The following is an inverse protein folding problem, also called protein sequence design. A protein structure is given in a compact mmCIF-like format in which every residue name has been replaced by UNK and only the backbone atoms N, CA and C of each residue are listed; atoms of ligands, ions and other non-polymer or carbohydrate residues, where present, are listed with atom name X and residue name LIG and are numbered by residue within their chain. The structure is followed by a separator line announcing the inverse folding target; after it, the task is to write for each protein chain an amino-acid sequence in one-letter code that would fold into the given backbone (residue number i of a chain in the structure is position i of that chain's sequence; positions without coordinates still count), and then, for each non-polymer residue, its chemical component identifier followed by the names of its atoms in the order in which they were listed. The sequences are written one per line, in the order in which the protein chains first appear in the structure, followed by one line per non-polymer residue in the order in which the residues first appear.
data_IF_878695346554
#
_entry.id   IF_878695346554
#
_cell.length_a   1.000
_cell.length_b   1.000
_cell.length_c   1.000
_cell.angle_alpha   90.00
_cell.angle_beta   90.00
_cell.angle_gamma   90.00
#
_symmetry.space_group_name_H-M   'P 1'
#
loop_
_entity.id
_entity.type
_entity.pdbx_description
1 polymer ?
#
# COMPACT_ATOMS: atom_id res chain seq x y z
N UNK A 1 15.67 -5.20 7.91
CA UNK A 1 16.42 -4.66 6.68
C UNK A 1 16.71 -5.94 5.94
N UNK A 2 15.82 -6.16 4.80
CA UNK A 2 16.42 -8.09 4.24
C UNK A 2 17.46 -7.75 3.44
N UNK A 3 17.43 -6.92 2.63
CA UNK A 3 18.09 -6.54 1.35
C UNK A 3 19.28 -5.90 1.85
N UNK A 4 19.58 -4.86 2.68
CA UNK A 4 20.54 -4.34 3.15
C UNK A 4 21.22 -5.00 3.95
N UNK A 5 20.82 -6.48 4.19
CA UNK A 5 22.00 -7.57 5.04
C UNK A 5 22.00 -8.80 4.28
N UNK A 6 21.61 -8.43 2.96
CA UNK A 6 21.73 -9.59 2.17
C UNK A 6 21.08 -10.91 2.31
N UNK A 7 20.06 -10.49 2.88
CA UNK A 7 18.87 -11.75 3.60
C UNK A 7 17.72 -11.78 2.17
N UNK A 8 17.60 -11.00 1.41
CA UNK A 8 16.28 -11.30 0.42
C UNK A 8 17.04 -10.32 -0.73
N UNK A 9 16.30 -11.38 -1.74
CA UNK A 9 16.53 -10.66 -3.47
C UNK A 9 16.31 -9.08 -2.95
N UNK A 10 15.88 -8.27 -4.03
CA UNK A 10 15.89 -7.02 -4.34
C UNK A 10 14.32 -6.42 -4.73
N UNK A 11 13.54 -7.71 -5.24
CA UNK A 11 12.10 -7.64 -5.53
C UNK A 11 11.81 -9.28 -4.79
N UNK A 12 10.68 -8.92 -4.19
CA UNK A 12 9.88 -10.04 -3.34
C UNK A 12 8.71 -9.74 -3.51
N UNK A 13 8.08 -11.10 -3.29
CA UNK A 13 6.53 -11.04 -2.60
C UNK A 13 6.77 -11.10 -0.82
N UNK A 14 5.42 -10.29 -0.31
CA UNK A 14 5.67 -10.27 1.24
C UNK A 14 4.03 -11.09 1.38
N UNK A 15 3.69 -11.70 2.28
CA UNK A 15 2.70 -12.03 2.76
C UNK A 15 2.50 -11.52 3.86
N UNK A 16 0.66 -11.07 3.98
CA UNK A 16 0.44 -10.38 5.56
C UNK A 16 -0.60 -11.30 5.03
N UNK A 17 -1.42 -11.34 6.92
CA UNK A 17 -3.03 -11.36 6.64
C UNK A 17 -4.02 -10.88 5.89
N UNK A 18 -3.79 -9.66 5.27
CA UNK A 18 -4.56 -9.38 4.57
C UNK A 18 -4.65 -9.52 2.62
N UNK A 19 -2.85 -10.32 2.36
CA UNK A 19 -3.24 -11.19 1.36
C UNK A 19 -1.64 -10.37 0.94
N UNK A 20 -1.37 -10.55 -0.32
CA UNK A 20 0.34 -10.23 -0.74
C UNK A 20 0.52 -8.83 -1.36
N UNK A 21 2.09 -8.46 -1.43
CA UNK A 21 2.10 -7.06 -1.89
C UNK A 21 3.64 -7.46 -2.28
N UNK A 22 3.80 -7.37 -3.47
CA UNK A 22 5.02 -7.31 -4.30
C UNK A 22 5.86 -5.73 -4.38
N UNK A 23 7.05 -6.08 -3.30
CA UNK A 23 8.12 -4.99 -3.05
C UNK A 23 9.13 -5.17 -3.86
N UNK A 24 9.69 -4.01 -4.62
CA UNK A 24 10.91 -3.63 -5.06
C UNK A 24 11.80 -2.59 -4.62
N UNK A 25 13.12 -2.76 -4.66
CA UNK A 25 13.91 -1.72 -4.60
C UNK A 25 14.58 -1.50 -5.84
N UNK A 26 14.46 -0.85 -6.56
CA UNK A 26 15.32 -0.45 -7.87
C UNK A 26 16.37 0.35 -7.53
N UNK A 27 17.78 0.28 -8.08
CA UNK A 27 18.74 0.38 -7.92
C UNK A 27 18.92 2.26 -8.29
N UNK A 28 19.44 2.75 -7.07
CA UNK A 28 19.37 4.48 -7.26
C UNK A 28 18.34 5.16 -6.76
N UNK A 29 16.94 4.11 -6.44
CA UNK A 29 15.48 4.58 -6.25
C UNK A 29 15.06 4.43 -4.77
N UNK A 30 13.66 5.10 -4.78
CA UNK A 30 12.80 4.27 -3.08
C UNK A 30 12.43 3.28 -3.59
N UNK A 31 11.36 2.60 -2.48
CA UNK A 31 10.94 1.15 -2.21
C UNK A 31 10.01 1.47 -3.36
N UNK A 32 8.93 0.50 -4.58
CA UNK A 32 8.00 0.63 -4.98
C UNK A 32 7.27 -0.88 -4.42
N UNK A 33 6.13 -0.34 -4.05
CA UNK A 33 5.12 -1.48 -3.42
C UNK A 33 3.63 -1.78 -4.41
N UNK A 34 3.41 -2.68 -4.62
CA UNK A 34 2.30 -2.73 -5.71
C UNK A 34 2.05 -4.17 -4.78
N UNK A 35 0.15 -3.59 -4.51
CA UNK A 35 -0.95 -5.08 -3.73
C UNK A 35 -2.36 -4.45 -4.70
N UNK A 36 -3.66 -5.24 -4.28
CA UNK A 36 -4.54 -5.05 -4.76
C UNK A 36 -5.43 -3.95 -3.79
N UNK A 37 -6.68 -3.14 -4.72
CA UNK A 37 -7.07 -2.04 -3.91
C UNK A 37 -8.31 -2.50 -4.30
N UNK A 38 -9.77 -2.41 -3.37
CA UNK A 38 -11.00 -2.61 -3.70
C UNK A 38 -11.61 -1.20 -3.18
N UNK A 39 -12.24 -1.12 -3.92
CA UNK A 39 -13.18 0.25 -3.75
C UNK A 39 -14.34 -0.54 -3.82
N UNK A 40 -14.99 -0.14 -2.07
CA UNK A 40 -16.15 -0.66 -1.22
C UNK A 40 -17.30 -0.10 -1.63
N UNK A 41 -17.58 1.55 -1.51
CA UNK A 41 -19.00 1.76 -1.79
C UNK A 41 -18.37 3.81 -2.42
N UNK A 42 -18.97 3.83 -3.04
CA UNK A 42 -19.05 5.18 -3.63
C UNK A 42 -20.33 5.95 -3.21
N UNK A 43 -20.53 7.43 -2.52
CA UNK A 43 -21.73 7.91 -2.32
C UNK A 43 -21.23 9.58 -2.11
N UNK A 44 -22.84 10.32 -1.67
CA UNK A 44 -22.37 11.60 -1.46
C UNK A 44 -22.83 11.91 0.02
N UNK A 45 -22.06 12.69 0.38
CA UNK A 45 -22.73 13.43 1.83
C UNK A 45 -23.22 14.83 1.79
N UNK A 46 -24.80 14.81 2.45
CA UNK A 46 -25.17 16.12 1.99
C UNK A 46 -24.85 17.24 2.61
N UNK A 47 -24.54 18.71 2.50
CA UNK A 47 -24.23 19.83 3.12
C UNK A 47 -24.57 20.11 4.09
N UNK A 48 -25.57 19.74 4.80
CA UNK A 48 -26.09 20.04 5.91
C UNK A 48 -25.49 18.92 7.25
N UNK A 49 -25.08 17.86 6.65
CA UNK A 49 -24.16 17.23 7.09
C UNK A 49 -22.55 17.58 7.58
N UNK A 50 -22.11 17.73 6.13
CA UNK A 50 -20.88 18.38 6.63
C UNK A 50 -20.55 19.60 7.22
N UNK A 51 -21.98 20.63 7.17
CA UNK A 51 -21.72 21.44 8.40
C UNK A 51 -21.74 21.52 9.35
N UNK A 52 -22.08 20.04 9.95
CA UNK A 52 -22.38 19.79 11.44
C UNK A 52 -20.89 19.47 12.08
N UNK A 53 -19.84 19.37 11.06
CA UNK A 53 -18.38 18.89 11.49
C UNK A 53 -17.78 19.96 11.65
N UNK A 54 -18.22 21.18 11.44
CA UNK A 54 -17.13 22.15 12.15
C UNK A 54 -17.39 22.41 13.40
#
# INVERSE_FOLDING_TARGET
AGVRRGLLERRVRVILDGGALDIDWPEGGGVRMSGPVATVFEGTLAPAFLAGLA
#
